data_IF_940864689359
#
_entry.id   IF_940864689359
#
_cell.length_a   1.000
_cell.length_b   1.000
_cell.length_c   1.000
_cell.angle_alpha   90.00
_cell.angle_beta   90.00
_cell.angle_gamma   90.00
#
_symmetry.space_group_name_H-M   'P 1'
#
loop_
_entity.id
_entity.type
_entity.pdbx_description
1 polymer ?
#
# COMPACT_ATOMS: atom_id res chain seq x y z
N UNK A 1 -4.15 -8.06 -3.08
CA UNK A 1 -4.53 -8.00 -4.86
C UNK A 1 -4.31 -6.50 -4.84
N UNK A 2 -4.07 -6.58 -6.83
CA UNK A 2 -4.03 -5.32 -6.76
C UNK A 2 -5.15 -4.20 -8.07
N UNK A 3 -5.40 -2.89 -7.31
CA UNK A 3 -5.74 -1.85 -7.70
C UNK A 3 -5.60 -1.02 -8.69
N UNK A 4 -6.03 -0.76 -10.16
CA UNK A 4 -5.34 0.50 -10.69
C UNK A 4 -5.76 1.37 -11.39
N UNK A 5 -5.47 2.15 -12.00
CA UNK A 5 -6.32 3.55 -12.62
C UNK A 5 -5.35 3.75 -13.62
N UNK A 6 -6.63 3.40 -15.28
CA UNK A 6 -6.06 3.68 -16.28
C UNK A 6 -5.81 4.77 -16.94
N UNK A 7 -4.95 5.61 -17.65
CA UNK A 7 -4.60 6.57 -18.49
C UNK A 7 -5.48 7.00 -19.70
N UNK A 8 -6.58 5.72 -19.92
CA UNK A 8 -7.74 6.13 -21.11
C UNK A 8 -8.58 6.46 -20.37
N UNK A 9 -8.70 6.61 -18.81
CA UNK A 9 -9.84 6.65 -18.11
C UNK A 9 -9.22 8.29 -17.58
N UNK A 10 -7.90 8.47 -17.30
CA UNK A 10 -7.65 9.54 -16.22
C UNK A 10 -6.45 9.46 -16.57
N UNK A 11 -6.04 10.96 -17.69
CA UNK A 11 -4.38 10.90 -18.02
C UNK A 11 -3.18 11.59 -17.07
N UNK A 12 -4.16 12.21 -15.94
CA UNK A 12 -3.07 13.28 -15.10
C UNK A 12 -2.49 11.75 -13.84
N UNK A 13 -3.43 11.22 -13.62
CA UNK A 13 -3.92 10.37 -12.37
C UNK A 13 -3.57 8.83 -12.61
N UNK A 14 -2.99 8.42 -13.50
CA UNK A 14 -2.68 6.97 -14.12
C UNK A 14 -1.52 5.97 -13.37
N UNK A 15 -2.00 5.10 -12.46
CA UNK A 15 -1.30 4.38 -11.36
C UNK A 15 -1.45 3.23 -11.07
N UNK A 16 -0.91 2.25 -9.83
CA UNK A 16 -1.36 1.31 -9.26
C UNK A 16 -1.20 1.00 -7.76
N UNK A 17 -1.92 0.56 -6.98
CA UNK A 17 -1.56 0.22 -5.84
C UNK A 17 -1.76 -1.60 -5.34
N UNK A 18 -0.66 -1.70 -4.79
CA UNK A 18 -0.31 -3.26 -4.41
C UNK A 18 -1.34 -3.46 -3.11
N UNK A 19 -1.80 -4.12 -2.96
CA UNK A 19 -2.71 -4.51 -1.36
C UNK A 19 -2.04 -5.69 -1.03
N UNK A 20 -1.64 -6.22 0.41
CA UNK A 20 -2.22 -7.41 0.89
C UNK A 20 -3.33 -8.18 1.01
N UNK A 21 -3.30 -9.15 1.37
CA UNK A 21 -4.73 -10.12 1.60
C UNK A 21 -5.41 -9.35 2.92
N UNK A 22 -4.82 -8.90 3.61
CA UNK A 22 -5.05 -8.33 4.87
C UNK A 22 -5.90 -6.42 4.73
N UNK A 23 -5.68 -6.37 3.74
CA UNK A 23 -6.15 -4.72 3.29
C UNK A 23 -4.74 -3.59 3.24
N UNK A 24 -3.87 -4.39 3.87
CA UNK A 24 -2.63 -2.93 4.22
C UNK A 24 -2.08 -2.68 2.59
N UNK A 25 -2.11 -1.35 2.39
CA UNK A 25 -1.57 -0.80 1.33
C UNK A 25 0.49 -1.16 1.42
N UNK A 26 0.63 -1.84 0.01
CA UNK A 26 1.72 -1.89 0.22
C UNK A 26 3.05 -1.12 -0.85
N UNK A 27 2.45 -1.11 -1.44
CA UNK A 27 3.15 0.01 -2.90
C UNK A 27 1.92 0.79 -3.52
N UNK A 28 2.22 1.85 -3.52
CA UNK A 28 1.48 3.31 -4.55
C UNK A 28 2.46 4.29 -5.47
N UNK A 29 1.99 3.74 -6.83
CA UNK A 29 3.40 3.89 -7.66
C UNK A 29 2.42 4.77 -8.95
N UNK A 30 2.51 5.92 -9.23
CA UNK A 30 2.04 6.91 -10.56
C UNK A 30 2.38 6.65 -11.22
N UNK A 31 2.16 6.38 -12.60
CA UNK A 31 2.35 6.13 -14.33
C UNK A 31 1.70 6.80 -14.81
N UNK A 32 1.94 7.55 -15.55
CA UNK A 32 1.45 8.40 -16.17
C UNK A 32 0.41 7.52 -17.37
N UNK A 33 1.33 6.63 -18.44
CA UNK A 33 0.63 6.01 -19.00
C UNK A 33 0.00 4.56 -19.41
N UNK A 34 0.05 4.25 -17.68
CA UNK A 34 -0.44 3.18 -17.40
C UNK A 34 -1.84 2.72 -18.03
N UNK A 35 -2.13 1.49 -18.77
CA UNK A 35 -3.02 0.96 -19.53
C UNK A 35 -3.80 -0.08 -18.63
N UNK A 36 -2.77 -1.09 -18.53
CA UNK A 36 -3.58 -2.28 -17.55
C UNK A 36 -2.43 -2.77 -16.62
N UNK A 37 -2.98 -3.37 -15.04
CA UNK A 37 -1.75 -4.55 -14.96
C UNK A 37 -2.17 -5.54 -14.33
N UNK A 38 -1.74 -6.52 -14.98
CA UNK A 38 -2.09 -7.95 -14.82
C UNK A 38 -1.21 -8.54 -13.92
N UNK A 39 -1.87 -9.83 -12.80
CA UNK A 39 -0.86 -10.37 -12.30
C UNK A 39 -0.57 -11.76 -13.49
N UNK A 40 0.69 -12.06 -13.81
CA UNK A 40 0.79 -13.31 -14.46
C UNK A 40 0.18 -14.77 -13.93
N UNK A 41 -0.41 -15.21 -15.00
CA UNK A 41 -1.03 -16.18 -14.03
C UNK A 41 0.06 -17.55 -14.15
N UNK A 42 -0.65 -18.23 -12.53
CA UNK A 42 0.43 -19.03 -12.17
C UNK A 42 0.25 -20.26 -12.60
N UNK A 43 1.02 -21.11 -12.91
CA UNK A 43 1.28 -22.27 -13.76
C UNK A 43 0.40 -23.47 -13.03
N UNK A 44 0.53 -24.17 -13.58
CA UNK A 44 -0.67 -25.36 -12.63
C UNK A 44 0.67 -26.07 -12.00
N UNK A 45 0.42 -26.62 -10.61
CA UNK A 45 1.73 -27.30 -9.84
C UNK A 45 2.20 -28.57 -10.38
N UNK A 46 3.44 -28.39 -10.62
CA UNK A 46 4.24 -29.49 -10.87
C UNK A 46 4.10 -30.51 -9.20
N UNK A 47 3.84 -30.35 -8.56
CA UNK A 47 3.57 -31.49 -7.24
C UNK A 47 2.40 -32.43 -7.56
N UNK A 48 2.83 -34.00 -6.99
CA UNK A 48 1.73 -34.62 -6.83
C UNK A 48 0.69 -34.45 -6.31
N UNK A 49 -0.11 -35.03 -6.27
CA UNK A 49 -1.40 -34.89 -5.09
C UNK A 49 -0.53 -35.59 -3.79
N UNK A 50 0.08 -36.60 -3.45
CA UNK A 50 1.09 -37.23 -2.23
C UNK A 50 1.82 -35.99 -1.62
N UNK A 51 2.54 -35.28 -2.58
CA UNK A 51 3.64 -34.27 -2.43
C UNK A 51 2.71 -32.84 -1.47
N UNK A 52 1.86 -32.53 -2.39
CA UNK A 52 0.79 -31.52 -1.58
C UNK A 52 0.15 -31.94 -0.20
N UNK A 53 -0.33 -33.22 0.11
CA UNK A 53 -0.58 -33.76 1.61
C UNK A 53 0.91 -33.39 2.50
N UNK A 54 1.76 -33.86 1.61
CA UNK A 54 2.81 -33.76 2.62
C UNK A 54 3.34 -32.20 2.88
N UNK A 55 3.47 -31.46 1.92
CA UNK A 55 3.37 -30.13 2.39
C UNK A 55 2.71 -29.39 3.02
N UNK A 56 1.37 -29.80 2.80
CA UNK A 56 0.17 -29.67 4.10
C UNK A 56 0.35 -30.30 5.21
N UNK A 57 1.06 -31.32 5.85
CA UNK A 57 1.30 -31.31 7.14
C UNK A 57 2.31 -30.53 7.41
N UNK A 58 3.41 -30.35 6.92
CA UNK A 58 4.61 -29.50 7.63
C UNK A 58 4.34 -28.12 7.44
N UNK A 59 3.85 -27.41 6.73
CA UNK A 59 3.73 -26.14 6.55
C UNK A 59 3.98 -25.17 8.19
N UNK A 60 3.27 -25.91 8.58
CA UNK A 60 2.99 -25.23 10.12
C UNK A 60 4.76 -25.02 10.80
N UNK A 61 5.61 -26.14 10.24
CA UNK A 61 7.03 -26.17 10.57
C UNK A 61 7.61 -25.60 9.74
N UNK A 62 7.62 -25.66 8.14
CA UNK A 62 8.25 -24.82 7.40
C UNK A 62 7.88 -23.39 7.42
N UNK A 63 6.63 -22.71 7.92
CA UNK A 63 6.52 -21.68 8.06
C UNK A 63 6.98 -20.89 9.06
N UNK A 64 7.83 -21.25 10.40
CA UNK A 64 8.52 -21.02 11.58
C UNK A 64 9.48 -20.61 10.81
N UNK A 65 10.56 -21.95 9.84
CA UNK A 65 11.91 -21.53 9.44
C UNK A 65 11.55 -20.53 8.19
N UNK A 66 10.54 -20.33 7.65
CA UNK A 66 10.92 -19.61 6.53
C UNK A 66 10.72 -18.06 7.37
N UNK A 67 9.74 -17.83 8.17
CA UNK A 67 9.73 -16.41 8.88
C UNK A 67 11.06 -16.09 9.78
N UNK A 68 11.80 -16.91 10.29
CA UNK A 68 13.32 -16.51 10.91
C UNK A 68 14.06 -16.41 9.88
N UNK A 69 14.10 -16.90 8.67
CA UNK A 69 14.84 -17.16 7.05
C UNK A 69 15.06 -15.48 6.92
N UNK A 70 13.55 -15.41 6.72
CA UNK A 70 13.15 -13.89 6.15
C UNK A 70 13.44 -12.58 7.16
N UNK A 71 13.27 -13.29 8.66
CA UNK A 71 13.67 -12.54 8.98
C UNK A 71 15.58 -11.75 9.63
N UNK A 72 16.08 -13.00 9.35
CA UNK A 72 17.57 -12.78 9.29
C UNK A 72 18.08 -11.91 7.59
N UNK A 73 17.57 -12.01 7.06
CA UNK A 73 17.78 -11.53 5.63
C UNK A 73 17.33 -10.18 5.87
N UNK A 74 16.26 -9.99 6.31
CA UNK A 74 16.10 -8.53 6.29
C UNK A 74 17.34 -7.92 7.45
N UNK A 75 17.78 -8.25 8.61
CA UNK A 75 18.77 -8.05 9.27
C UNK A 75 20.14 -7.54 8.28
N UNK A 76 20.35 -8.83 8.03
CA UNK A 76 21.58 -8.82 6.90
C UNK A 76 21.84 -7.30 5.94
N UNK A 77 20.02 -7.43 4.89
CA UNK A 77 20.38 -6.35 4.22
C UNK A 77 20.52 -4.74 4.75
N UNK A 78 20.06 -4.83 6.20
CA UNK A 78 20.45 -3.58 6.86
C UNK A 78 21.48 -3.37 7.61
N UNK A 79 22.58 -4.60 7.58
CA UNK A 79 24.13 -4.15 8.10
C UNK A 79 24.87 -3.86 6.69
N UNK A 80 25.94 -3.35 7.09
CA UNK A 80 27.19 -2.68 6.32
C UNK A 80 26.57 -1.54 5.51
N UNK A 81 26.70 -1.40 4.43
CA UNK A 81 26.21 -0.56 3.67
C UNK A 81 24.82 0.62 3.63
N UNK A 82 23.75 -0.49 4.19
CA UNK A 82 22.67 0.20 4.06
C UNK A 82 22.66 1.09 5.51
N UNK A 83 23.42 0.82 6.72
CA UNK A 83 23.42 1.56 8.31
C UNK A 83 24.60 2.15 7.89
N UNK A 84 25.29 2.06 7.13
CA UNK A 84 26.12 3.98 6.46
C UNK A 84 25.25 4.82 6.16
N UNK A 85 24.37 4.23 5.06
CA UNK A 85 23.29 4.96 4.49
C UNK A 85 22.12 5.71 5.35
N UNK A 86 21.67 4.96 5.89
CA UNK A 86 21.15 5.21 7.29
C UNK A 86 21.81 6.62 8.39
N UNK A 87 22.89 5.93 8.94
CA UNK A 87 23.70 7.06 9.85
C UNK A 87 23.83 8.21 8.88
N UNK A 88 24.44 8.30 8.06
CA UNK A 88 24.41 9.52 6.70
C UNK A 88 23.00 10.28 6.84
N UNK A 89 21.97 9.69 6.63
CA UNK A 89 20.66 9.92 6.67
C UNK A 89 20.32 10.93 7.93
N UNK A 90 20.23 10.52 9.02
CA UNK A 90 19.77 10.53 10.27
C UNK A 90 20.80 11.50 10.62
N UNK A 91 21.97 11.61 10.44
CA UNK A 91 22.82 12.92 10.45
C UNK A 91 22.11 13.95 10.23
N UNK A 92 21.82 14.14 8.37
CA UNK A 92 21.77 15.31 8.00
C UNK A 92 20.21 15.33 8.25
N UNK A 93 19.38 14.45 8.66
CA UNK A 93 18.21 15.20 9.28
C UNK A 93 18.40 15.86 10.71
N UNK A 94 19.19 15.20 11.25
CA UNK A 94 19.66 16.10 13.29
C UNK A 94 20.10 17.62 12.59
N UNK A 95 20.94 17.40 11.77
CA UNK A 95 21.04 18.81 11.38
C UNK A 95 20.29 19.79 10.73
N UNK A 96 19.18 19.09 9.69
CA UNK A 96 18.14 20.14 9.07
C UNK A 96 16.64 20.31 9.83
N UNK A 97 16.73 19.43 10.77
CA UNK A 97 16.07 20.27 12.45
C UNK A 97 16.72 21.05 13.37
N UNK A 98 17.89 21.07 13.47
CA UNK A 98 18.75 21.82 14.15
C UNK A 98 18.69 23.15 13.44
N UNK A 99 18.68 23.57 12.18
CA UNK A 99 18.55 24.79 11.41
C UNK A 99 17.19 25.27 11.25
N UNK A 100 16.28 24.56 11.55
CA UNK A 100 15.09 24.97 11.39
C UNK A 100 14.08 25.83 12.50
N UNK A 101 15.03 24.75 13.94
CA UNK A 101 14.74 25.42 15.32
C UNK A 101 15.51 26.47 15.15
N UNK A 102 16.68 26.77 15.23
CA UNK A 102 17.36 28.33 14.79
C UNK A 102 16.41 29.36 13.64
N UNK A 103 16.08 28.86 12.60
CA UNK A 103 15.71 29.59 11.62
C UNK A 103 14.06 29.89 12.52
N UNK A 104 13.03 29.63 13.13
CA UNK A 104 12.23 29.56 14.36
C UNK A 104 12.56 30.64 14.87
N UNK A 105 12.96 30.40 15.83
CA UNK A 105 13.74 31.45 16.55
C UNK A 105 14.21 32.56 16.35
N UNK A 106 15.10 32.48 14.95
CA UNK A 106 14.67 34.09 14.08
C UNK A 106 14.09 34.46 13.55
N UNK A 107 12.55 34.31 13.84
CA UNK A 107 11.72 34.50 12.77
C UNK A 107 11.43 36.01 13.40
N UNK A 108 11.24 36.39 14.55
CA UNK A 108 10.58 37.41 14.74
C UNK A 108 11.79 38.51 14.78
N UNK A 109 13.39 38.11 14.51
CA UNK A 109 13.96 39.78 14.23
C UNK A 109 13.73 39.21 12.40
N UNK A 110 13.55 37.89 12.06
CA UNK A 110 13.57 37.92 10.03
C UNK A 110 12.37 38.97 9.70
N UNK A 111 11.15 38.57 10.82
CA UNK A 111 9.71 39.56 10.22
C UNK A 111 9.97 41.25 10.28
N UNK A 112 11.03 41.17 11.51
CA UNK A 112 10.99 42.66 11.85
C UNK A 112 12.35 42.95 10.55
N UNK A 113 13.13 42.28 10.30
CA UNK A 113 14.27 43.20 9.37
C UNK A 113 13.28 42.98 7.31
N UNK A 114 12.69 42.25 7.22
CA UNK A 114 11.60 42.32 6.20
C UNK A 114 10.07 43.06 6.04
N UNK A 115 10.46 43.84 7.09
CA UNK A 115 9.77 44.38 7.42
C UNK A 115 8.25 44.86 7.19
N UNK A 116 7.51 43.58 7.59
CA UNK A 116 6.07 42.51 7.76
C UNK A 116 5.68 42.67 8.81
N UNK A 117 4.39 43.54 9.08
CA UNK A 117 3.65 43.77 10.53
C UNK A 117 2.82 42.85 11.12
N UNK A 118 2.15 42.10 9.88
CA UNK A 118 1.02 41.19 10.50
C UNK A 118 1.59 39.73 9.83
N UNK A 119 1.41 39.16 10.90
CA UNK A 119 1.18 37.20 10.65
C UNK A 119 0.25 37.19 9.51
N UNK A 120 -0.11 37.00 8.60
CA UNK A 120 -1.09 36.20 7.63
C UNK A 120 -1.49 35.26 8.21
N UNK A 121 -2.70 34.82 9.04
CA UNK A 121 -3.28 34.32 9.40
C UNK A 121 -3.21 32.67 8.16
N UNK A 122 -2.78 31.96 8.30
CA UNK A 122 -2.36 30.42 7.54
C UNK A 122 -3.60 30.20 7.39
N UNK A 123 -4.22 29.92 6.33
CA UNK A 123 -5.63 29.59 6.09
C UNK A 123 -5.35 28.09 5.82
N UNK A 124 -6.19 27.53 6.75
CA UNK A 124 -6.24 25.97 6.95
C UNK A 124 -7.69 25.36 6.68
N UNK A 125 -7.13 24.83 5.49
CA UNK A 125 -7.67 24.10 4.33
C UNK A 125 -8.68 23.09 5.18
N UNK A 126 -9.86 22.90 5.61
CA UNK A 126 -10.43 22.23 6.10
C UNK A 126 -11.18 21.53 5.43
N UNK A 127 -10.17 20.29 4.92
CA UNK A 127 -11.56 19.36 4.24
C UNK A 127 -12.19 18.37 4.75
N UNK A 128 -13.84 18.85 4.73
CA UNK A 128 -14.74 17.97 5.04
C UNK A 128 -15.44 17.07 3.79
N UNK A 129 -14.31 15.97 4.60
CA UNK A 129 -14.80 14.25 3.99
C UNK A 129 -16.06 14.08 3.90
N UNK A 130 -16.93 14.34 2.98
CA UNK A 130 -18.35 13.63 2.98
C UNK A 130 -18.89 12.45 2.97
N UNK A 131 -18.95 11.29 3.59
CA UNK A 131 -19.49 10.02 3.13
C UNK A 131 -20.88 9.86 2.89
N UNK A 132 -21.16 9.92 1.47
CA UNK A 132 -22.58 9.59 1.06
C UNK A 132 -22.35 8.06 1.17
N UNK A 133 -23.53 7.64 2.00
CA UNK A 133 -23.87 6.23 1.80
C UNK A 133 -24.72 6.05 0.75
N UNK A 134 -24.66 5.39 0.13
CA UNK A 134 -25.15 4.58 -1.54
C UNK A 134 -25.86 3.62 -0.65
N UNK A 135 -27.25 3.55 -0.43
CA UNK A 135 -28.38 2.25 -0.23
C UNK A 135 -28.67 1.71 -1.01
N UNK A 136 -27.73 0.75 -1.16
CA UNK A 136 -27.93 -0.80 -2.17
C UNK A 136 -28.92 -1.12 -2.00
N UNK A 137 -30.09 -1.13 -2.51
CA UNK A 137 -31.37 -1.55 -2.78
C UNK A 137 -31.41 -3.30 -3.78
N UNK A 138 -31.11 -4.18 -3.57
CA UNK A 138 -30.63 -5.51 -3.54
C UNK A 138 -32.02 -6.11 -4.12
N UNK A 139 -32.50 -5.74 -5.08
CA UNK A 139 -33.46 -6.65 -5.84
C UNK A 139 -33.45 -8.24 -6.39
N UNK A 140 -34.04 -8.96 -5.24
CA UNK A 140 -34.02 -10.52 -5.66
C UNK A 140 -35.22 -11.18 -6.75
N UNK A 141 -34.62 -11.26 -7.81
CA UNK A 141 -35.40 -11.43 -8.50
C UNK A 141 -36.20 -12.93 -8.81
N UNK A 142 -36.99 -12.95 -7.85
CA UNK A 142 -37.75 -14.47 -7.36
C UNK A 142 -38.77 -15.11 -8.50
N UNK A 143 -38.35 -14.71 -9.60
CA UNK A 143 -38.77 -15.09 -11.27
C UNK A 143 -38.00 -15.94 -11.67
N UNK A 144 -36.63 -16.47 -11.45
CA UNK A 144 -35.69 -18.00 -11.87
C UNK A 144 -35.97 -18.76 -10.90
N UNK A 145 -37.12 -19.85 -10.91
CA UNK A 145 -37.51 -21.02 -10.47
C UNK A 145 -35.48 -21.49 -10.59
N UNK A 146 -35.01 -21.79 -9.42
CA UNK A 146 -33.33 -22.79 -9.40
C UNK A 146 -33.93 -23.83 -9.88
N UNK A 147 -32.98 -24.37 -10.78
CA UNK A 147 -33.30 -25.61 -11.56
C UNK A 147 -32.86 -27.04 -10.34
N UNK A 148 -34.14 -27.56 -10.13
CA UNK A 148 -34.50 -28.36 -8.83
C UNK A 148 -33.98 -29.81 -9.52
N UNK A 149 -32.84 -30.54 -9.49
CA UNK A 149 -32.04 -31.76 -9.96
C UNK A 149 -33.29 -33.08 -9.62
N UNK A 150 -33.86 -32.79 -9.98
CA UNK A 150 -34.90 -34.40 -10.15
C UNK A 150 -34.62 -35.18 -12.18
N UNK A 151 -33.44 -35.49 -12.37
CA UNK A 151 -33.61 -36.35 -13.33
C UNK A 151 -33.49 -37.85 -13.12
N UNK A 152 -34.80 -38.35 -12.59
CA UNK A 152 -34.73 -39.38 -12.38
C UNK A 152 -34.72 -40.17 -13.58
N UNK A 153 -33.76 -41.06 -14.37
CA UNK A 153 -34.05 -41.27 -15.83
C UNK A 153 -33.92 -43.11 -15.39
N UNK A 154 -34.62 -43.73 -15.41
CA UNK A 154 -34.81 -44.98 -15.90
C UNK A 154 -33.62 -46.09 -16.84
#
# INVERSE_FOLDING_TARGET
FASSFSCQRNGMDSGFKIWSIHGKELEHTGKEKLYEIHWRPRPKSLLSADQVKEVKRDLKIKRVAYEKEDDDLRETKRSGIAALRKQMRDEFRAYEAERLELYAADEQMRMKALGITHVVEEFVDIVEETEEILDVKQEVDRAKRMIDSDDDRD
#
